data_IF_514640899744
#
_entry.id   IF_514640899744
#
_cell.length_a   1.000
_cell.length_b   1.000
_cell.length_c   1.000
_cell.angle_alpha   90.00
_cell.angle_beta   90.00
_cell.angle_gamma   90.00
#
_symmetry.space_group_name_H-M   'P 1'
#
loop_
_entity.id
_entity.type
_entity.pdbx_description
1 polymer ?
#
# COMPACT_ATOMS: atom_id res chain seq x y z
N UNK A 1 0.35 3.13 -29.53
CA UNK A 1 -0.11 2.06 -28.33
C UNK A 1 -0.60 1.19 -28.94
N UNK A 2 0.34 -0.31 -28.68
CA UNK A 2 -0.75 -1.32 -29.00
C UNK A 2 -1.39 -1.49 -28.05
N UNK A 3 -2.60 -1.32 -27.90
CA UNK A 3 -3.68 -1.87 -26.76
C UNK A 3 -3.72 -3.36 -27.10
N UNK A 4 -3.05 -4.32 -26.20
CA UNK A 4 -3.25 -5.95 -25.91
C UNK A 4 -5.12 -5.74 -25.79
N UNK A 5 -5.30 -6.89 -26.56
CA UNK A 5 -6.28 -7.59 -26.82
C UNK A 5 -7.12 -7.61 -25.64
N UNK A 6 -8.59 -7.34 -25.27
CA UNK A 6 -9.28 -7.86 -24.22
C UNK A 6 -9.34 -8.82 -23.93
N UNK A 7 -8.38 -9.56 -22.58
CA UNK A 7 -8.04 -10.79 -22.08
C UNK A 7 -7.98 -10.67 -20.69
N UNK A 8 -8.83 -11.47 -20.04
CA UNK A 8 -8.91 -11.45 -18.87
C UNK A 8 -8.17 -12.52 -17.98
N UNK A 9 -6.75 -13.29 -18.43
CA UNK A 9 -6.14 -14.85 -18.19
C UNK A 9 -5.11 -13.95 -17.37
N UNK A 10 -4.39 -12.66 -17.71
CA UNK A 10 -3.48 -12.06 -17.02
C UNK A 10 -3.88 -11.10 -15.44
N UNK A 11 -5.31 -10.92 -15.48
CA UNK A 11 -5.74 -10.40 -14.57
C UNK A 11 -5.99 -11.42 -13.56
N UNK A 12 -6.87 -12.18 -13.91
CA UNK A 12 -7.05 -13.63 -13.35
C UNK A 12 -6.00 -14.05 -12.34
N UNK A 13 -4.70 -14.20 -13.54
CA UNK A 13 -3.15 -14.49 -13.08
C UNK A 13 -2.81 -13.95 -12.33
N UNK A 14 -2.45 -12.41 -12.13
CA UNK A 14 -2.23 -11.42 -11.04
C UNK A 14 -2.80 -11.21 -10.41
N UNK A 15 -4.10 -11.49 -10.23
CA UNK A 15 -4.79 -12.27 -8.71
C UNK A 15 -5.01 -13.02 -8.27
N UNK A 16 -4.48 -14.22 -8.36
CA UNK A 16 -3.93 -15.11 -7.92
C UNK A 16 -2.64 -15.19 -7.24
N UNK A 17 -1.66 -14.61 -8.04
CA UNK A 17 -0.38 -14.06 -7.40
C UNK A 17 -0.09 -13.33 -6.41
N UNK A 18 -1.15 -12.16 -6.45
CA UNK A 18 -1.69 -11.11 -4.99
C UNK A 18 -1.95 -11.58 -3.88
N UNK A 19 -3.09 -12.75 -4.35
CA UNK A 19 -3.85 -13.74 -2.90
C UNK A 19 -3.52 -14.71 -2.69
N UNK A 20 -2.20 -15.37 -3.44
CA UNK A 20 -1.06 -15.86 -2.45
C UNK A 20 -0.20 -15.26 -1.82
N UNK A 21 0.20 -14.01 -2.50
CA UNK A 21 1.23 -12.91 -1.26
C UNK A 21 0.44 -12.75 -0.04
N UNK A 22 -0.73 -12.65 -0.24
CA UNK A 22 -1.56 -12.10 1.88
C UNK A 22 -1.40 -13.14 2.52
N UNK A 23 -1.37 -14.15 2.58
CA UNK A 23 -1.19 -15.43 3.63
C UNK A 23 0.53 -15.85 3.69
N UNK A 24 1.32 -15.18 2.68
CA UNK A 24 2.47 -15.43 3.14
C UNK A 24 3.16 -13.94 4.00
N UNK A 25 2.40 -13.09 3.24
CA UNK A 25 2.95 -11.72 4.35
C UNK A 25 2.64 -12.09 5.87
N UNK A 26 1.50 -12.44 6.12
CA UNK A 26 0.94 -12.56 7.57
C UNK A 26 1.77 -14.09 8.12
N UNK A 27 2.08 -14.71 7.42
CA UNK A 27 3.21 -15.59 7.95
C UNK A 27 4.34 -15.53 8.30
N UNK A 28 5.30 -14.55 7.09
CA UNK A 28 6.19 -14.18 7.50
C UNK A 28 6.56 -12.79 8.41
N UNK A 29 5.63 -12.52 9.03
CA UNK A 29 5.39 -11.63 9.89
C UNK A 29 6.04 -12.25 11.55
N UNK A 30 5.47 -13.26 11.46
CA UNK A 30 6.38 -14.21 12.51
C UNK A 30 7.45 -14.93 12.41
N UNK A 31 7.70 -15.65 11.00
CA UNK A 31 8.51 -16.35 10.68
C UNK A 31 8.47 -16.45 9.28
N UNK A 32 10.06 -14.90 9.57
CA UNK A 32 10.42 -14.62 7.97
C UNK A 32 11.59 -15.15 7.59
N UNK A 33 11.65 -16.29 6.65
CA UNK A 33 12.60 -17.10 5.47
C UNK A 33 13.96 -16.73 5.68
N UNK A 34 14.12 -15.46 5.37
CA UNK A 34 15.05 -15.01 5.78
C UNK A 34 15.22 -14.18 7.22
N UNK A 35 16.52 -14.85 7.63
CA UNK A 35 16.87 -14.12 9.69
C UNK A 35 17.83 -13.31 9.42
N UNK A 36 17.82 -12.07 9.49
CA UNK A 36 18.96 -10.78 9.57
C UNK A 36 19.46 -11.49 11.23
N UNK A 37 20.42 -10.98 11.55
CA UNK A 37 21.53 -9.79 13.29
C UNK A 37 22.10 -9.01 12.86
N UNK A 38 20.93 -8.41 12.68
CA UNK A 38 22.14 -6.85 12.35
C UNK A 38 21.82 -5.79 14.15
N UNK A 39 20.85 -6.01 14.49
CA UNK A 39 20.41 -5.24 15.94
C UNK A 39 20.82 -6.14 17.21
N UNK A 40 21.38 -5.27 18.19
CA UNK A 40 20.67 -6.06 19.05
C UNK A 40 19.80 -6.88 19.72
N UNK A 41 18.53 -5.93 19.22
CA UNK A 41 17.25 -6.34 19.70
C UNK A 41 16.67 -7.08 18.93
N UNK A 42 16.49 -8.40 18.96
CA UNK A 42 15.28 -9.60 18.51
C UNK A 42 14.57 -8.78 17.91
N UNK A 43 13.23 -8.22 18.52
CA UNK A 43 12.75 -7.60 18.16
C UNK A 43 13.03 -6.61 16.75
N UNK A 44 13.84 -6.20 16.56
CA UNK A 44 14.21 -5.03 15.30
C UNK A 44 14.70 -5.93 14.03
N UNK A 45 15.61 -7.07 14.77
CA UNK A 45 16.04 -8.30 13.27
C UNK A 45 15.17 -8.85 12.84
N UNK A 46 13.99 -9.14 13.86
CA UNK A 46 12.63 -9.60 13.42
C UNK A 46 11.99 -8.73 11.97
N UNK A 47 11.62 -7.69 12.38
CA UNK A 47 10.99 -6.60 11.65
C UNK A 47 11.68 -6.64 10.71
N UNK A 48 13.24 -6.00 10.55
CA UNK A 48 14.21 -5.92 9.70
C UNK A 48 13.85 -7.34 7.96
N UNK A 49 13.85 -8.63 9.06
CA UNK A 49 14.10 -10.00 8.71
C UNK A 49 12.31 -9.71 7.81
N UNK A 50 11.49 -9.45 8.15
CA UNK A 50 10.19 -8.98 7.74
C UNK A 50 10.33 -8.09 6.45
N UNK A 51 10.23 -6.81 6.49
CA UNK A 51 10.74 -5.72 5.83
C UNK A 51 11.49 -6.28 4.56
N UNK A 52 12.73 -6.71 4.56
CA UNK A 52 13.36 -7.47 3.74
C UNK A 52 12.89 -8.76 2.56
N UNK A 53 12.40 -9.51 3.50
CA UNK A 53 11.94 -10.61 2.84
C UNK A 53 10.28 -10.11 1.57
N UNK A 54 9.46 -9.48 2.66
CA UNK A 54 8.40 -8.30 1.71
C UNK A 54 9.17 -7.28 0.57
N UNK A 55 10.14 -7.36 0.82
CA UNK A 55 10.38 -6.38 -0.39
C UNK A 55 10.84 -7.41 -1.36
N UNK A 56 11.72 -8.13 -0.67
CA UNK A 56 12.68 -8.95 -2.09
C UNK A 56 11.02 -9.80 -2.90
N UNK A 57 9.82 -9.94 -2.56
CA UNK A 57 8.68 -10.69 -3.00
C UNK A 57 7.95 -9.17 -3.67
N UNK A 58 8.21 -8.22 -3.34
CA UNK A 58 7.57 -7.29 -4.46
C UNK A 58 8.46 -6.89 -5.54
N UNK A 59 9.83 -7.09 -5.19
CA UNK A 59 10.46 -6.86 -7.22
C UNK A 59 10.57 -8.44 -7.55
N UNK A 60 10.16 -9.42 -7.37
CA UNK A 60 9.58 -10.39 -7.88
C UNK A 60 8.35 -10.01 -8.73
N UNK A 61 7.26 -9.57 -7.60
CA UNK A 61 6.19 -9.08 -8.15
C UNK A 61 6.06 -7.77 -9.39
N UNK A 62 7.25 -7.14 -9.71
CA UNK A 62 7.39 -6.11 -10.52
C UNK A 62 7.84 -6.86 -11.52
N UNK A 63 8.92 -7.88 -11.50
CA UNK A 63 9.46 -8.45 -12.36
C UNK A 63 7.70 -9.41 -13.26
N UNK A 64 7.57 -10.15 -12.24
CA UNK A 64 6.41 -11.03 -13.34
C UNK A 64 5.11 -9.74 -13.86
N UNK A 65 5.20 -8.75 -13.23
CA UNK A 65 3.93 -7.25 -14.03
C UNK A 65 5.07 -6.87 -15.02
N UNK A 66 5.96 -6.81 -15.32
CA UNK A 66 7.20 -6.70 -16.48
C UNK A 66 6.61 -8.12 -17.68
N UNK A 67 6.45 -9.03 -17.11
CA UNK A 67 6.42 -10.10 -18.32
C UNK A 67 5.12 -10.05 -18.83
N UNK A 68 4.08 -9.79 -17.98
CA UNK A 68 2.70 -9.35 -18.67
C UNK A 68 2.27 -7.95 -19.06
N UNK A 69 2.65 -7.13 -18.48
CA UNK A 69 2.39 -5.50 -18.82
C UNK A 69 3.67 -4.74 -19.80
N UNK A 70 4.64 -5.19 -19.82
CA UNK A 70 5.60 -4.90 -20.74
C UNK A 70 6.50 -3.24 -19.86
N UNK A 71 6.72 -2.86 -20.39
CA UNK A 71 7.21 -1.40 -19.92
C UNK A 71 6.35 -0.36 -19.34
N UNK A 72 5.39 -0.46 -20.09
CA UNK A 72 4.05 0.38 -20.43
C UNK A 72 3.84 0.45 -19.21
N UNK A 73 3.32 -1.10 -18.52
CA UNK A 73 3.19 -0.99 -17.02
C UNK A 73 3.94 -0.62 -15.80
N UNK A 74 5.37 -0.68 -16.40
CA UNK A 74 6.22 -0.30 -15.50
C UNK A 74 6.19 1.43 -15.40
N UNK A 75 5.60 1.86 -16.33
CA UNK A 75 5.69 3.58 -16.36
C UNK A 75 4.84 4.07 -15.09
N UNK A 76 4.17 3.52 -14.67
CA UNK A 76 3.49 3.72 -13.13
C UNK A 76 4.18 4.15 -12.02
N UNK A 77 5.26 3.36 -11.65
CA UNK A 77 5.98 3.82 -11.07
C UNK A 77 6.86 4.70 -11.01
N UNK A 78 6.56 6.03 -11.72
CA UNK A 78 7.22 6.87 -12.05
C UNK A 78 6.90 8.16 -10.56
N UNK A 79 7.89 8.39 -9.94
CA UNK A 79 7.85 9.31 -8.60
C UNK A 79 7.34 10.66 -9.10
N UNK A 80 7.50 10.89 -10.57
CA UNK A 80 7.16 12.31 -10.64
C UNK A 80 6.22 12.78 -10.90
N UNK A 81 5.68 11.86 -11.51
CA UNK A 81 3.79 12.21 -12.18
C UNK A 81 3.21 12.32 -10.54
N UNK A 82 2.78 13.58 -10.09
CA UNK A 82 1.99 14.06 -9.49
C UNK A 82 0.52 14.57 -9.30
N UNK A 83 0.47 14.89 -10.58
CA UNK A 83 -0.70 15.50 -11.25
C UNK A 83 -1.34 14.61 -12.45
N UNK A 84 -2.90 14.65 -12.36
CA UNK A 84 -3.77 13.90 -13.22
C UNK A 84 -4.92 14.45 -13.50
N UNK A 85 -5.68 14.23 -13.87
CA UNK A 85 -7.23 14.17 -14.00
C UNK A 85 -8.20 13.93 -13.35
N UNK A 86 -8.72 14.56 -12.33
CA UNK A 86 -9.39 13.88 -11.48
C UNK A 86 -10.76 13.34 -11.42
N UNK A 87 -11.54 12.20 -11.67
CA UNK A 87 -12.38 11.68 -11.79
C UNK A 87 -13.37 12.00 -10.65
N UNK A 88 -14.46 12.32 -10.84
CA UNK A 88 -15.63 12.58 -9.97
C UNK A 88 -15.82 11.33 -8.85
N UNK A 89 -16.10 11.46 -7.44
CA UNK A 89 -16.69 10.61 -6.56
C UNK A 89 -17.38 11.22 -5.69
N UNK A 90 -18.55 11.41 -5.74
CA UNK A 90 -19.78 12.28 -5.02
C UNK A 90 -19.59 11.29 -3.72
N UNK A 91 -19.56 10.38 -3.38
CA UNK A 91 -19.78 9.24 -2.62
C UNK A 91 -18.68 9.87 -1.78
N UNK A 92 -17.81 10.54 -2.05
CA UNK A 92 -16.77 10.65 -0.80
C UNK A 92 -16.53 12.73 -0.77
N UNK A 93 -17.13 12.51 -1.28
CA UNK A 93 -17.03 14.52 -1.53
C UNK A 93 -16.55 14.65 -2.61
N UNK A 94 -15.62 14.06 -3.33
CA UNK A 94 -14.87 14.27 -4.54
C UNK A 94 -15.51 14.84 -5.61
N UNK A 95 -15.62 16.45 -5.88
CA UNK A 95 -16.43 17.07 -6.68
C UNK A 95 -15.51 18.18 -7.50
N UNK A 96 -14.38 18.03 -8.45
CA UNK A 96 -12.94 18.49 -8.86
C UNK A 96 -13.61 19.57 -9.49
N UNK A 97 -13.33 20.62 -9.15
CA UNK A 97 -13.24 22.02 -10.10
C UNK A 97 -12.32 22.28 -11.01
N UNK A 98 -12.73 22.88 -12.16
CA UNK A 98 -11.34 22.69 -13.30
C UNK A 98 -10.29 23.04 -13.22
N UNK A 99 -10.26 23.87 -12.23
CA UNK A 99 -8.85 24.33 -11.55
C UNK A 99 -8.18 23.07 -9.88
N UNK A 100 -9.01 22.19 -10.10
CA UNK A 100 -8.77 21.12 -8.88
C UNK A 100 -7.19 20.06 -9.36
N UNK A 101 -6.47 19.78 -8.64
CA UNK A 101 -4.68 19.28 -9.28
C UNK A 101 -4.97 18.15 -8.12
N UNK A 102 -4.69 17.13 -8.56
CA UNK A 102 -4.08 15.76 -8.00
C UNK A 102 -3.12 16.22 -6.96
N UNK A 103 -2.08 17.15 -7.09
CA UNK A 103 -1.17 17.70 -5.89
C UNK A 103 -2.48 18.46 -4.62
N UNK A 104 -3.16 19.37 -4.92
CA UNK A 104 -4.40 19.46 -3.79
C UNK A 104 -4.92 18.36 -2.96
N UNK A 105 -5.95 17.45 -3.84
CA UNK A 105 -6.09 16.61 -3.82
C UNK A 105 -5.45 15.65 -2.72
N UNK A 106 -4.32 15.18 -3.27
CA UNK A 106 -3.53 14.26 -2.73
C UNK A 106 -2.79 14.79 -1.32
N UNK A 107 -2.64 15.46 -1.23
CA UNK A 107 -2.23 16.58 0.26
C UNK A 107 -3.21 16.23 0.99
N UNK A 108 -4.93 16.87 0.60
CA UNK A 108 -5.85 17.21 1.25
C UNK A 108 -6.15 15.55 1.91
N UNK A 109 -6.13 14.11 0.85
CA UNK A 109 -5.95 13.20 1.36
C UNK A 109 -5.19 12.88 2.37
N UNK A 110 -3.77 13.18 2.28
CA UNK A 110 -2.73 12.47 2.72
C UNK A 110 -3.31 12.93 4.68
N UNK A 111 -2.97 14.41 4.48
CA UNK A 111 -3.88 15.00 6.06
C UNK A 111 -4.77 14.11 6.62
N UNK A 112 -5.80 13.96 6.18
CA UNK A 112 -7.23 13.65 6.49
C UNK A 112 -6.97 12.53 6.86
N UNK A 113 -6.00 11.10 5.93
CA UNK A 113 -6.13 9.89 6.32
C UNK A 113 -5.01 9.55 7.19
N UNK A 114 -3.92 10.66 6.97
CA UNK A 114 -3.26 10.61 8.63
C UNK A 114 -3.89 10.79 10.01
N UNK A 115 -4.71 11.99 10.05
CA UNK A 115 -5.44 12.20 11.40
C UNK A 115 -6.58 11.10 11.88
N UNK A 116 -7.46 10.54 10.73
CA UNK A 116 -8.02 9.19 10.66
C UNK A 116 -7.29 8.10 11.19
N UNK A 117 -6.09 7.90 10.55
CA UNK A 117 -5.63 6.95 11.38
C UNK A 117 -4.68 6.52 12.86
N UNK A 118 -4.29 8.23 12.68
CA UNK A 118 -3.65 8.45 14.45
C UNK A 118 -4.88 8.71 15.41
N UNK A 119 -5.65 8.64 14.64
CA UNK A 119 -7.06 8.68 15.99
C UNK A 119 -7.38 6.84 16.23
N UNK A 120 -7.52 6.40 15.31
CA UNK A 120 -7.65 4.71 15.38
C UNK A 120 -6.54 4.24 16.18
N UNK A 121 -5.61 4.50 15.51
CA UNK A 121 -4.37 3.67 16.13
C UNK A 121 -4.08 4.07 17.66
N UNK A 122 -4.39 5.33 18.02
CA UNK A 122 -4.19 5.58 19.37
C UNK A 122 -5.55 4.70 20.23
N UNK A 123 -6.65 4.36 20.19
CA UNK A 123 -7.32 4.13 20.28
C UNK A 123 -7.37 2.18 20.49
N UNK A 124 -6.82 2.24 19.37
CA UNK A 124 -6.71 0.33 19.54
C UNK A 124 -5.20 -0.10 20.12
N UNK A 125 -4.15 0.54 19.96
CA UNK A 125 -2.61 0.66 20.29
C UNK A 125 -2.08 1.22 21.43
N UNK A 126 -2.90 2.42 21.75
CA UNK A 126 -1.99 2.71 22.84
C UNK A 126 -2.88 2.88 24.00
N UNK A 127 -4.59 3.31 23.59
CA UNK A 127 -4.77 3.60 24.79
C UNK A 127 -5.45 1.98 25.74
N UNK A 128 -5.30 2.88 26.88
CA UNK A 128 -5.30 1.64 27.99
C UNK A 128 -4.15 0.58 28.24
N UNK A 129 -2.95 1.22 27.31
CA UNK A 129 -1.18 0.67 27.57
C UNK A 129 -0.65 1.37 28.47
N UNK A 130 0.24 0.88 28.71
CA UNK A 130 1.27 1.55 29.16
C UNK A 130 2.35 2.19 28.26
N UNK A 131 2.64 3.58 27.66
CA UNK A 131 3.39 3.81 26.85
C UNK A 131 5.23 3.75 27.24
N UNK A 132 6.02 2.86 26.66
CA UNK A 132 7.07 2.84 26.97
C UNK A 132 8.08 3.29 25.98
N UNK A 133 8.88 4.07 25.85
CA UNK A 133 10.02 4.70 24.75
C UNK A 133 11.51 3.42 25.06
N UNK A 134 11.50 2.60 25.80
CA UNK A 134 12.33 1.31 26.25
C UNK A 134 12.83 0.77 24.61
N UNK A 135 12.11 0.49 23.89
CA UNK A 135 12.09 -0.01 22.45
C UNK A 135 11.38 0.33 21.33
N UNK A 136 11.77 1.72 21.20
CA UNK A 136 11.35 2.72 20.45
C UNK A 136 13.01 2.80 19.56
N UNK A 137 12.95 2.27 18.35
CA UNK A 137 14.00 2.19 17.33
C UNK A 137 14.89 3.78 17.09
N UNK A 138 14.33 4.48 17.30
CA UNK A 138 14.56 5.54 17.18
C UNK A 138 13.76 6.25 15.75
N UNK A 139 13.53 7.49 14.95
CA UNK A 139 12.73 7.91 14.09
C UNK A 139 13.66 7.45 12.83
N UNK A 140 14.41 7.58 12.86
CA UNK A 140 15.30 6.73 11.24
C UNK A 140 14.98 5.41 10.85
N UNK A 141 15.08 4.36 11.63
CA UNK A 141 14.74 2.86 11.92
C UNK A 141 13.31 3.23 11.68
N UNK A 142 11.99 3.92 12.14
CA UNK A 142 11.07 4.08 11.95
C UNK A 142 10.57 4.07 10.53
N UNK A 143 11.38 5.61 10.34
CA UNK A 143 11.17 6.01 8.97
C UNK A 143 11.28 5.00 7.90
N UNK A 144 12.86 4.11 8.17
CA UNK A 144 12.87 3.01 7.13
C UNK A 144 12.07 1.66 6.89
N UNK A 145 11.34 1.63 8.03
CA UNK A 145 10.74 0.46 8.17
C UNK A 145 9.06 1.25 7.58
N UNK A 146 8.79 2.07 7.96
CA UNK A 146 7.85 2.05 7.29
C UNK A 146 7.88 2.60 5.61
N UNK A 147 8.91 3.21 4.92
CA UNK A 147 9.34 3.13 3.50
C UNK A 147 9.43 2.21 3.17
N UNK A 148 10.03 0.62 3.70
CA UNK A 148 10.25 -0.33 3.18
C UNK A 148 8.67 -1.40 3.22
N UNK A 149 7.21 -0.98 3.84
CA UNK A 149 5.84 -1.71 3.91
C UNK A 149 5.36 -1.24 3.13
N UNK A 150 5.29 0.42 3.12
CA UNK A 150 4.60 1.19 2.04
C UNK A 150 4.93 1.14 0.82
N UNK A 151 6.37 0.84 0.09
CA UNK A 151 6.90 0.48 -1.43
C UNK A 151 6.16 -1.00 -1.42
N UNK A 152 6.93 -1.69 -0.56
CA UNK A 152 6.37 -3.09 -0.78
C UNK A 152 4.69 -3.71 -1.18
N UNK A 153 4.19 -3.46 0.15
CA UNK A 153 2.63 -3.13 -0.46
C UNK A 153 1.52 -2.66 -1.30
N UNK A 154 2.53 -1.13 -1.54
CA UNK A 154 1.81 -0.84 -2.88
C UNK A 154 2.05 -1.10 -3.93
N UNK A 155 3.46 -2.12 -4.16
CA UNK A 155 3.89 -2.68 -5.42
C UNK A 155 2.63 -3.84 -5.76
N UNK A 156 2.76 -4.73 -4.40
CA UNK A 156 1.76 -5.83 -4.43
C UNK A 156 0.73 -5.55 -4.56
N UNK A 157 0.35 -4.96 -4.16
CA UNK A 157 -1.65 -4.91 -3.71
C UNK A 157 -2.04 -3.64 -4.54
N UNK A 158 -1.21 -2.40 -5.48
CA UNK A 158 -1.84 -1.81 -6.39
C UNK A 158 -1.03 -1.54 -7.75
N UNK A 159 0.09 -1.29 -7.62
CA UNK A 159 0.81 -1.36 -8.36
C UNK A 159 0.70 -2.77 -9.18
N UNK A 160 0.81 -4.01 -8.97
CA UNK A 160 -0.12 -5.10 -9.90
C UNK A 160 -0.98 -5.39 -10.54
N UNK A 161 -2.35 -4.61 -10.19
CA UNK A 161 -3.53 -4.38 -10.46
C UNK A 161 -3.78 -3.52 -11.26
N UNK A 162 -2.95 -2.39 -11.03
CA UNK A 162 -3.25 -1.27 -12.40
C UNK A 162 -1.87 -1.30 -13.55
N UNK A 163 -0.96 -1.90 -13.24
CA UNK A 163 -0.37 -1.99 -14.61
C UNK A 163 -0.60 -3.11 -15.48
N UNK A 164 -1.95 -4.26 -14.86
CA UNK A 164 -1.71 -5.44 -15.78
C UNK A 164 -2.95 -4.70 -16.19
N UNK A 165 -4.49 -4.50 -15.68
CA UNK A 165 -5.26 -3.78 -15.87
C UNK A 165 -5.54 -3.23 -17.05
N UNK A 166 -4.92 -1.85 -16.66
CA UNK A 166 -4.53 -0.70 -17.62
C UNK A 166 -4.02 -1.06 -19.02
N UNK A 167 -3.08 -2.38 -19.12
CA UNK A 167 -2.44 -2.65 -20.45
C UNK A 167 -3.42 -3.43 -21.25
N UNK A 168 -4.37 -4.34 -20.49
CA UNK A 168 -4.96 -5.03 -20.92
C UNK A 168 -6.94 -3.98 -21.30
N UNK A 169 -7.00 -2.93 -21.08
CA UNK A 169 -7.64 -1.92 -21.57
C UNK A 169 -9.16 -2.13 -20.90
N UNK A 170 -8.85 -2.50 -19.54
CA UNK A 170 -10.33 -2.97 -19.05
C UNK A 170 -10.72 -1.95 -18.11
N UNK A 171 -11.80 -1.89 -17.37
CA UNK A 171 -11.89 0.05 -17.34
C UNK A 171 -11.19 -0.40 -15.50
N UNK A 172 -10.78 1.09 -15.29
CA UNK A 172 -9.90 1.24 -14.01
C UNK A 172 -10.85 1.01 -13.10
N UNK A 173 -12.26 0.48 -12.69
CA UNK A 173 -12.70 0.36 -11.49
C UNK A 173 -12.37 -1.22 -11.25
N UNK A 174 -11.85 -2.22 -12.14
CA UNK A 174 -11.62 -3.38 -11.93
C UNK A 174 -10.24 -3.38 -11.15
N UNK A 175 -9.39 -2.87 -11.63
CA UNK A 175 -7.88 -2.47 -10.36
C UNK A 175 -8.36 -2.14 -9.31
N UNK A 176 -9.44 -1.09 -9.21
CA UNK A 176 -9.66 -0.51 -8.12
C UNK A 176 -10.18 -1.42 -6.87
N UNK A 177 -11.07 -2.37 -7.59
CA UNK A 177 -12.23 -2.80 -6.67
C UNK A 177 -11.21 -4.20 -6.09
N UNK A 178 -10.21 -4.75 -7.36
CA UNK A 178 -9.24 -6.17 -6.60
C UNK A 178 -8.32 -4.98 -6.05
N UNK A 179 -7.91 -3.83 -5.97
CA UNK A 179 -6.56 -3.55 -4.69
C UNK A 179 -7.52 -3.72 -3.42
N UNK A 180 -8.68 -2.44 -3.54
CA UNK A 180 -9.83 -2.68 -2.14
C UNK A 180 -9.81 -3.87 -1.44
N UNK A 181 -10.20 -5.11 -2.24
CA UNK A 181 -11.06 -6.26 -1.88
C UNK A 181 -10.04 -6.90 -1.40
N UNK A 182 -8.75 -7.33 -2.34
CA UNK A 182 -7.57 -8.22 -1.45
C UNK A 182 -7.19 -7.48 -0.20
N UNK A 183 -6.74 -5.89 -0.35
CA UNK A 183 -6.01 -5.01 0.70
C UNK A 183 -6.69 -5.38 2.02
N UNK A 184 -7.91 -5.21 1.47
CA UNK A 184 -8.73 -4.76 3.13
C UNK A 184 -9.22 -6.21 3.62
N UNK A 185 -8.95 -7.32 3.09
CA UNK A 185 -9.43 -8.86 3.65
C UNK A 185 -8.21 -9.12 4.07
N UNK A 186 -7.00 -8.96 4.05
CA UNK A 186 -5.68 -8.91 4.46
C UNK A 186 -5.07 -8.36 6.47
N UNK A 187 -6.34 -6.86 6.08
CA UNK A 187 -5.56 -6.09 7.41
C UNK A 187 -6.72 -6.44 8.31
N UNK A 188 -7.47 -8.01 8.43
CA UNK A 188 -8.28 -8.32 9.31
C UNK A 188 -7.44 -9.01 10.32
N UNK A 189 -5.97 -9.24 9.68
CA UNK A 189 -5.15 -9.11 10.79
C UNK A 189 -4.04 -8.24 11.09
N UNK A 190 -4.52 -7.26 10.38
CA UNK A 190 -3.14 -5.99 10.72
C UNK A 190 -3.55 -5.13 11.25
N UNK A 191 -3.21 -3.36 11.42
CA UNK A 191 -2.64 -2.81 12.59
C UNK A 191 -3.54 -1.11 11.95
N UNK A 192 -4.96 -0.93 11.63
CA UNK A 192 -5.54 -1.18 12.59
C UNK A 192 -6.07 -2.69 12.39
N UNK A 193 -6.67 -3.47 13.03
CA UNK A 193 -7.22 -4.99 13.29
C UNK A 193 -9.21 -5.06 12.94
N UNK A 194 -9.49 -6.30 12.77
CA UNK A 194 -10.55 -6.68 12.49
C UNK A 194 -11.59 -5.79 11.73
N UNK A 195 -12.66 -5.94 11.57
CA UNK A 195 -13.98 -5.12 10.66
C UNK A 195 -13.04 -3.43 10.25
N UNK A 196 -12.81 -2.63 11.48
CA UNK A 196 -12.74 -1.40 11.09
C UNK A 196 -11.21 -1.41 10.45
N UNK A 197 -10.07 -2.11 10.60
CA UNK A 197 -9.15 -2.56 9.84
C UNK A 197 -9.44 -2.76 7.93
N UNK A 198 -10.25 -3.94 7.90
CA UNK A 198 -10.93 -4.29 6.51
C UNK A 198 -11.43 -2.85 6.07
N UNK A 199 -12.08 -2.41 6.52
CA UNK A 199 -12.82 -0.77 5.83
C UNK A 199 -11.90 0.47 5.48
N UNK A 200 -10.92 0.73 6.53
CA UNK A 200 -10.14 1.19 6.04
C UNK A 200 -9.23 1.09 4.86
N UNK A 201 -8.62 -0.34 5.06
CA UNK A 201 -7.85 -0.84 4.14
C UNK A 201 -8.76 -0.68 2.95
N UNK A 202 -9.71 -1.47 2.70
CA UNK A 202 -10.16 -1.64 1.45
C UNK A 202 -10.71 0.20 0.83
N UNK A 203 -10.83 1.07 1.66
CA UNK A 203 -11.03 2.26 1.28
C UNK A 203 -9.73 2.91 1.17
N UNK A 204 -8.91 2.80 1.40
CA UNK A 204 -7.25 3.17 1.06
C UNK A 204 -6.63 2.25 0.17
N UNK A 205 -7.20 1.00 -0.45
CA UNK A 205 -7.03 0.22 -1.37
C UNK A 205 -7.62 1.12 -2.70
N UNK A 206 -8.70 1.18 -2.47
CA UNK A 206 -9.38 1.91 -3.63
C UNK A 206 -8.96 3.37 -3.94
N UNK A 207 -8.40 3.79 -2.85
CA UNK A 207 -8.14 5.54 -3.30
C UNK A 207 -6.70 5.66 -3.81
N UNK A 208 -5.79 4.62 -3.23
CA UNK A 208 -4.14 4.82 -3.62
C UNK A 208 -3.86 3.70 -5.10
N UNK A 209 -5.27 3.13 -5.58
CA UNK A 209 -4.99 2.60 -6.88
C UNK A 209 -6.06 3.41 -7.66
N UNK A 210 -6.81 4.37 -7.72
CA UNK A 210 -7.14 5.56 -8.26
C UNK A 210 -6.20 6.72 -8.33
N UNK A 211 -5.09 6.97 -7.50
CA UNK A 211 -4.83 7.79 -7.43
C UNK A 211 -3.26 7.52 -8.45
N UNK A 212 -2.68 6.12 -8.41
CA UNK A 212 -2.08 5.75 -9.83
C UNK A 212 -2.56 6.09 -11.33
N UNK A 213 -3.82 5.46 -11.15
CA UNK A 213 -4.79 5.69 -12.43
C UNK A 213 -4.66 6.89 -12.57
N UNK A 214 -4.57 7.90 -12.10
CA UNK A 214 -5.50 9.25 -12.56
C UNK A 214 -3.76 9.82 -12.71
N UNK A 215 -3.01 9.60 -12.10
CA UNK A 215 -1.59 10.62 -12.29
C UNK A 215 -0.27 9.82 -13.23
N UNK A 216 -1.18 8.19 -13.34
CA UNK A 216 -0.19 7.90 -14.06
C UNK A 216 1.21 7.26 -13.66
N UNK A 217 1.04 7.81 -12.06
CA UNK A 217 2.56 7.84 -11.22
C UNK A 217 2.17 6.98 -9.90
N UNK A 218 3.30 7.21 -9.06
CA UNK A 218 3.02 5.81 -7.85
C UNK A 218 3.43 6.79 -6.73
N UNK A 219 3.40 8.94 -6.66
CA UNK A 219 3.77 8.80 -5.82
C UNK A 219 3.08 9.41 -4.23
N UNK A 220 1.52 9.47 -5.35
CA UNK A 220 0.59 9.97 -3.87
C UNK A 220 0.33 8.21 -3.13
N UNK A 221 0.16 7.52 -3.96
CA UNK A 221 0.09 6.37 -3.24
C UNK A 221 1.38 5.40 -2.27
N UNK A 222 2.38 5.87 -2.88
CA UNK A 222 3.24 5.79 -1.66
C UNK A 222 3.79 6.59 -0.40
N UNK A 223 3.39 7.95 -0.75
CA UNK A 223 3.48 9.06 0.14
C UNK A 223 2.44 9.12 1.52
N UNK A 224 0.95 8.58 0.66
CA UNK A 224 -0.16 8.73 1.90
C UNK A 224 0.09 7.21 2.72
N UNK A 225 0.41 6.00 1.85
CA UNK A 225 0.91 4.54 2.79
C UNK A 225 2.12 4.56 3.74
N UNK A 226 3.09 5.43 3.31
CA UNK A 226 4.14 5.83 4.47
C UNK A 226 3.60 6.50 5.09
N UNK A 227 2.98 7.75 5.20
CA UNK A 227 2.35 8.33 6.29
C UNK A 227 1.61 8.02 7.31
N UNK A 228 0.82 6.90 6.65
CA UNK A 228 -0.10 5.56 7.77
C UNK A 228 1.24 4.68 8.41
N UNK A 229 2.02 4.45 7.71
CA UNK A 229 3.06 3.47 8.54
C UNK A 229 4.11 4.43 9.31
N UNK A 230 4.20 5.22 9.45
CA UNK A 230 4.77 6.16 10.01
C UNK A 230 4.34 5.84 11.85
N UNK A 231 2.70 6.41 11.32
CA UNK A 231 1.84 6.71 12.79
C UNK A 231 1.99 5.39 13.25
N UNK A 232 1.65 4.13 12.70
CA UNK A 232 1.17 2.64 12.64
C UNK A 232 2.70 2.28 13.84
N UNK A 233 3.86 2.01 12.99
CA UNK A 233 4.92 1.83 13.32
C UNK A 233 5.58 2.53 14.82
N UNK A 234 5.33 4.11 15.05
CA UNK A 234 5.61 4.63 15.91
C UNK A 234 4.90 4.26 17.26
N UNK A 235 3.44 4.03 17.08
CA UNK A 235 2.65 3.00 18.15
C UNK A 235 2.88 1.94 18.37
N UNK A 236 3.39 1.37 17.54
CA UNK A 236 3.75 -0.10 17.96
C UNK A 236 4.77 -0.48 18.53
N UNK A 237 6.24 0.19 18.45
CA UNK A 237 7.33 0.56 19.07
C UNK A 237 7.07 1.12 20.54
N UNK A 238 6.16 1.81 21.02
CA UNK A 238 5.62 2.89 21.75
C UNK A 238 4.97 2.18 22.82
N UNK A 239 4.64 0.65 22.63
CA UNK A 239 3.93 -0.08 23.71
C UNK A 239 4.54 -0.92 24.43
#
# INVERSE_FOLDING_TARGET
>A
MNKKRFNMVPILFISIVVAACAPLLVWFKSSPPLLLKIFESAGYNLEMSYQVTVLLLAVIVIGIVYGIAGKEGLAYLNLKRRDGIIRPEPWIGVKPKETETWKKLGVNFAIVITLVTSVVIYFQVVHGGSVSLELYPGVILILLFALMNAFSEEIIFRFSFVAVVSSYGFSPYVAQGLAASIFGVVHYFGNPGGIPGVLMAAFIGWFLAKSMLETKGFFWALTIHFLQDVVIFSALFMK
#
